data_IF_395163211840
#
_entry.id   IF_395163211840
#
_cell.length_a   1.000
_cell.length_b   1.000
_cell.length_c   1.000
_cell.angle_alpha   90.00
_cell.angle_beta   90.00
_cell.angle_gamma   90.00
#
_symmetry.space_group_name_H-M   'P 1'
#
loop_
_entity.id
_entity.type
_entity.pdbx_description
1 polymer ?
#
# COMPACT_ATOMS: atom_id res chain seq x y z
N UNK A 1 -14.48 -22.29 -2.73
CA UNK A 1 -14.06 -21.38 -1.28
C UNK A 1 -12.33 -20.43 -1.64
N UNK A 2 -11.86 -21.39 -2.91
CA UNK A 2 -10.67 -20.27 -3.08
C UNK A 2 -10.80 -19.15 -3.94
N UNK A 3 -12.30 -18.68 -4.17
CA UNK A 3 -11.76 -16.89 -4.50
C UNK A 3 -12.04 -16.10 -3.66
N UNK A 4 -12.49 -16.53 -2.38
CA UNK A 4 -12.49 -14.99 -1.44
C UNK A 4 -11.07 -15.12 -0.69
N UNK A 5 -10.38 -16.14 -0.72
CA UNK A 5 -8.94 -16.36 0.00
C UNK A 5 -8.03 -15.35 -0.97
N UNK A 6 -8.39 -15.70 -2.01
CA UNK A 6 -7.50 -13.94 -2.71
C UNK A 6 -7.68 -12.37 -2.80
N UNK A 7 -8.83 -12.16 -2.95
CA UNK A 7 -9.44 -11.39 -2.13
C UNK A 7 -9.26 -10.56 -0.93
N UNK A 8 -9.12 -11.66 0.02
CA UNK A 8 -8.54 -11.15 1.15
C UNK A 8 -6.75 -11.04 1.38
N UNK A 9 -6.46 -11.65 0.88
CA UNK A 9 -4.92 -11.32 0.42
C UNK A 9 -4.64 -10.12 -0.17
N UNK A 10 -5.50 -10.09 -1.37
CA UNK A 10 -4.91 -8.46 -2.13
C UNK A 10 -5.56 -7.42 -1.12
N UNK A 11 -6.56 -7.63 -0.64
CA UNK A 11 -6.63 -6.25 0.05
C UNK A 11 -5.86 -6.64 1.84
N UNK A 12 -5.70 -6.92 2.40
CA UNK A 12 -4.16 -7.24 3.64
C UNK A 12 -3.25 -6.86 2.74
N UNK A 13 -2.74 -6.87 1.57
CA UNK A 13 -1.24 -6.54 0.59
C UNK A 13 -1.53 -4.54 0.11
N UNK A 14 -3.19 -4.69 -0.32
CA UNK A 14 -3.19 -2.92 -0.08
C UNK A 14 -3.42 -2.22 1.03
N UNK A 15 -3.79 -2.82 2.26
CA UNK A 15 -3.88 -2.26 3.43
C UNK A 15 -2.43 -2.03 4.13
N UNK A 16 -1.63 -2.59 3.59
CA UNK A 16 0.14 -2.47 3.82
C UNK A 16 0.62 -1.71 3.22
N UNK A 17 0.02 -1.58 1.72
CA UNK A 17 0.66 -0.09 1.27
C UNK A 17 0.13 0.68 1.15
N UNK A 18 -0.73 1.27 2.33
CA UNK A 18 -1.25 2.50 2.34
C UNK A 18 -0.21 3.33 2.59
N UNK A 19 -0.17 5.11 2.04
CA UNK A 19 0.90 5.68 2.52
C UNK A 19 0.57 5.98 4.05
N UNK A 20 -1.03 6.51 4.29
CA UNK A 20 -0.52 6.73 5.76
C UNK A 20 -0.48 5.83 6.77
N UNK A 21 -0.28 4.46 6.47
CA UNK A 21 -0.28 3.24 7.78
C UNK A 21 1.57 3.07 7.59
N UNK A 22 2.07 3.51 6.83
CA UNK A 22 3.59 3.59 6.12
C UNK A 22 4.38 4.81 7.03
N UNK A 23 3.21 5.68 6.90
CA UNK A 23 4.36 6.72 7.36
C UNK A 23 3.59 6.83 8.99
N UNK A 24 2.63 6.70 9.41
CA UNK A 24 2.25 6.40 10.91
C UNK A 24 3.74 5.66 11.57
N UNK A 25 3.42 4.45 10.87
CA UNK A 25 4.69 3.71 11.42
C UNK A 25 6.02 3.91 11.51
N UNK A 26 6.36 4.55 10.66
CA UNK A 26 8.11 5.64 10.23
C UNK A 26 8.16 6.87 11.42
N UNK A 27 6.85 7.41 11.39
CA UNK A 27 6.84 8.40 13.11
C UNK A 27 7.01 7.90 13.86
N UNK A 28 6.03 6.41 14.44
CA UNK A 28 5.91 5.78 15.58
C UNK A 28 7.48 5.23 15.97
N UNK A 29 8.18 4.96 14.91
CA UNK A 29 9.82 4.05 14.92
C UNK A 29 10.69 5.40 15.24
N UNK A 30 10.81 6.47 14.65
CA UNK A 30 11.49 7.62 14.99
C UNK A 30 11.49 8.28 16.06
N UNK A 31 10.32 8.19 16.60
CA UNK A 31 9.77 8.57 18.23
C UNK A 31 10.44 7.63 19.07
N UNK A 32 10.45 6.23 19.16
CA UNK A 32 10.99 5.31 20.10
C UNK A 32 12.45 5.41 19.68
N UNK A 33 13.27 6.03 18.26
CA UNK A 33 14.74 5.96 18.49
C UNK A 33 14.78 7.22 19.16
N UNK A 34 14.00 8.30 19.30
CA UNK A 34 14.44 9.70 19.73
C UNK A 34 14.42 9.21 21.77
N UNK A 35 13.42 8.56 22.06
CA UNK A 35 12.94 8.35 23.40
C UNK A 35 14.31 7.41 23.80
N UNK A 36 15.20 6.77 23.09
CA UNK A 36 16.03 5.78 23.00
C UNK A 36 16.97 6.76 23.13
N UNK A 37 17.33 7.39 22.51
CA UNK A 37 18.65 8.64 22.43
C UNK A 37 18.71 9.30 23.73
N UNK A 38 17.74 9.94 23.86
CA UNK A 38 17.25 10.64 25.38
C UNK A 38 17.89 10.20 26.39
N UNK A 39 17.82 8.53 26.52
CA UNK A 39 17.75 7.38 27.64
C UNK A 39 19.23 7.53 27.89
N UNK A 40 20.07 7.44 26.60
CA UNK A 40 21.35 7.31 26.61
C UNK A 40 22.61 8.46 26.95
N UNK A 41 21.50 9.44 27.46
CA UNK A 41 22.36 10.77 27.61
C UNK A 41 23.43 11.36 27.29
N UNK A 42 23.04 11.11 25.50
CA UNK A 42 23.67 11.88 24.59
C UNK A 42 22.96 13.25 24.58
N UNK A 43 24.77 14.04 24.57
CA UNK A 43 24.31 15.83 24.28
C UNK A 43 22.88 16.54 23.59
N UNK A 44 22.46 17.68 23.87
CA UNK A 44 21.66 17.55 23.13
C UNK A 44 21.98 17.98 21.41
N UNK A 45 22.95 18.41 21.23
CA UNK A 45 23.62 18.51 20.04
C UNK A 45 23.58 16.93 19.12
N UNK A 46 24.24 15.69 19.64
CA UNK A 46 24.12 14.51 19.19
C UNK A 46 22.81 13.91 18.89
N UNK A 47 22.09 14.51 20.00
CA UNK A 47 20.75 13.48 19.97
C UNK A 47 20.07 14.69 18.77
N UNK A 48 20.15 15.81 18.63
CA UNK A 48 19.58 16.43 17.24
C UNK A 48 19.79 15.81 15.87
N UNK A 49 21.31 15.87 16.17
CA UNK A 49 22.24 15.05 14.58
C UNK A 49 22.00 13.85 14.20
N UNK A 50 21.65 12.64 14.71
CA UNK A 50 21.07 11.58 15.15
C UNK A 50 19.45 11.66 14.74
N UNK A 51 18.67 12.13 15.62
CA UNK A 51 17.60 12.10 15.30
C UNK A 51 17.44 12.60 14.01
N UNK A 52 17.68 13.75 13.35
CA UNK A 52 17.19 14.24 12.37
C UNK A 52 18.12 13.78 10.86
N UNK A 53 18.93 13.21 11.22
CA UNK A 53 19.89 12.09 9.98
C UNK A 53 18.76 10.84 9.92
N UNK A 54 17.89 10.01 11.33
CA UNK A 54 17.09 9.03 10.63
C UNK A 54 15.86 9.70 10.24
N UNK A 55 15.49 10.71 10.38
CA UNK A 55 13.96 11.55 9.81
C UNK A 55 14.52 11.96 8.60
N UNK A 56 16.02 12.15 8.19
CA UNK A 56 16.15 11.86 6.58
C UNK A 56 16.67 11.09 6.06
N UNK A 57 16.64 9.88 6.54
CA UNK A 57 16.63 8.44 5.60
C UNK A 57 15.24 7.76 5.49
N UNK A 58 14.34 8.39 6.51
CA UNK A 58 13.18 7.68 5.92
C UNK A 58 12.23 9.02 5.32
N UNK A 59 12.29 9.93 5.28
CA UNK A 59 11.70 10.92 4.37
C UNK A 59 12.63 11.88 3.39
N UNK A 60 13.29 11.10 2.51
CA UNK A 60 14.95 12.03 1.47
C UNK A 60 14.27 13.00 0.84
N UNK A 61 12.62 13.14 0.81
CA UNK A 61 11.98 14.31 -0.40
C UNK A 61 12.01 15.09 0.23
N UNK A 62 12.47 15.39 1.71
CA UNK A 62 12.64 16.59 2.58
C UNK A 62 14.08 16.79 2.93
N UNK A 63 14.96 16.13 2.38
CA UNK A 63 16.48 15.92 2.60
C UNK A 63 16.97 17.80 2.91
N UNK A 64 16.76 18.60 2.09
CA UNK A 64 17.14 20.09 1.92
C UNK A 64 16.46 20.77 3.20
N UNK A 65 15.03 20.22 3.32
CA UNK A 65 13.72 20.96 4.76
C UNK A 65 15.10 20.37 6.03
N UNK A 66 15.04 19.11 5.88
CA UNK A 66 15.64 18.56 7.20
C UNK A 66 16.64 18.60 7.42
N UNK A 67 17.69 19.33 6.49
CA UNK A 67 19.72 19.73 6.62
C UNK A 67 19.14 21.26 7.19
N UNK A 68 18.06 21.92 7.10
CA UNK A 68 17.98 22.95 7.08
C UNK A 68 17.50 23.46 8.79
N UNK A 69 16.69 22.33 9.58
CA UNK A 69 16.19 22.34 10.89
C UNK A 69 17.60 21.54 11.56
N UNK A 70 18.13 21.06 11.13
CA UNK A 70 19.46 20.20 11.69
C UNK A 70 20.66 21.25 11.67
N UNK A 71 20.80 22.07 10.83
CA UNK A 71 21.67 23.03 10.88
C UNK A 71 21.22 24.31 11.90
N UNK A 72 20.38 24.80 11.82
CA UNK A 72 19.80 25.83 12.80
C UNK A 72 19.18 24.99 14.81
N UNK A 73 19.13 23.90 14.08
CA UNK A 73 19.07 22.89 15.58
C UNK A 73 20.44 22.85 16.22
N UNK A 74 21.30 22.75 15.54
CA UNK A 74 22.72 22.54 15.96
C UNK A 74 23.37 24.10 16.57
N UNK A 75 22.67 25.11 16.12
CA UNK A 75 23.35 26.46 16.35
C UNK A 75 22.53 26.74 17.51
N UNK A 76 21.47 26.59 17.89
CA UNK A 76 20.66 26.46 19.24
C UNK A 76 21.27 25.78 19.88
N UNK A 77 21.90 24.74 19.83
CA UNK A 77 22.78 23.97 20.75
C UNK A 77 23.81 24.09 21.20
N UNK A 78 24.87 25.08 20.34
CA UNK A 78 25.78 25.39 20.46
C UNK A 78 25.85 26.86 21.56
N UNK A 79 24.64 27.59 21.12
CA UNK A 79 23.96 28.79 21.54
C UNK A 79 23.74 28.36 23.11
N UNK A 80 23.53 27.45 23.55
CA UNK A 80 23.04 26.65 24.95
C UNK A 80 23.98 26.63 25.53
N UNK A 81 24.99 26.28 24.86
CA UNK A 81 26.27 25.32 25.77
C UNK A 81 27.09 27.09 26.24
N UNK A 82 26.42 27.59 25.54
CA UNK A 82 27.61 29.29 25.72
C UNK A 82 26.45 30.10 26.89
N UNK A 83 25.30 29.50 27.19
CA UNK A 83 24.12 30.23 28.02
C UNK A 83 23.42 31.95 27.23
N UNK A 84 23.70 31.70 26.04
CA UNK A 84 23.06 32.60 24.77
C UNK A 84 22.18 32.63 24.38
N UNK A 85 21.68 31.20 24.68
CA UNK A 85 20.28 30.67 23.82
C UNK A 85 18.69 31.88 24.31
N UNK A 86 18.48 32.56 23.62
CA UNK A 86 16.84 33.38 23.77
C UNK A 86 15.92 32.37 23.76
N UNK A 87 15.15 32.86 24.30
CA UNK A 87 13.45 32.47 24.32
C UNK A 87 12.82 32.39 22.74
N UNK A 88 13.30 33.56 22.08
CA UNK A 88 12.66 33.74 20.80
C UNK A 88 13.53 32.07 19.61
N UNK A 89 14.57 32.48 19.73
CA UNK A 89 15.36 31.36 18.97
C UNK A 89 14.78 30.10 19.24
N UNK A 90 14.46 29.80 20.70
CA UNK A 90 13.80 28.43 20.77
C UNK A 90 12.34 28.82 20.01
N UNK A 91 11.52 29.39 20.14
CA UNK A 91 10.18 29.53 19.71
C UNK A 91 10.27 29.27 18.18
N UNK A 92 11.03 30.37 17.12
CA UNK A 92 11.60 29.80 16.42
C UNK A 92 11.60 28.58 15.54
N UNK A 93 12.95 27.86 16.60
CA UNK A 93 13.06 26.32 15.90
C UNK A 93 11.93 25.43 15.68
N UNK A 94 11.28 25.20 17.16
CA UNK A 94 9.82 24.60 17.21
C UNK A 94 8.90 25.05 16.56
N UNK A 95 8.96 26.44 16.25
CA UNK A 95 8.00 26.57 15.22
C UNK A 95 7.86 25.77 13.58
N UNK A 96 9.48 26.34 13.41
CA UNK A 96 10.48 25.40 12.01
C UNK A 96 10.12 24.01 12.06
N UNK A 97 10.05 23.41 13.34
CA UNK A 97 10.31 21.80 13.66
C UNK A 97 8.75 21.64 13.21
N UNK A 98 7.90 21.79 14.05
CA UNK A 98 6.05 22.09 13.78
C UNK A 98 5.40 21.72 12.30
N UNK A 99 6.06 23.60 11.91
CA UNK A 99 5.79 23.82 10.76
C UNK A 99 6.22 22.60 9.53
N UNK A 100 7.21 21.84 9.64
CA UNK A 100 8.16 20.84 8.75
C UNK A 100 6.75 19.42 9.32
N UNK A 101 6.55 19.05 10.71
CA UNK A 101 5.70 18.08 10.84
C UNK A 101 4.43 18.31 10.26
N UNK A 102 4.02 19.64 10.35
CA UNK A 102 3.02 19.98 9.94
C UNK A 102 2.67 19.64 7.92
N UNK A 103 3.61 20.13 7.35
CA UNK A 103 3.67 20.17 6.00
C UNK A 103 3.94 18.57 5.60
N UNK A 104 4.51 18.04 5.73
CA UNK A 104 4.79 16.21 6.16
C UNK A 104 3.36 15.19 6.07
N UNK A 105 2.70 15.68 7.34
CA UNK A 105 1.15 15.08 7.61
C UNK A 105 0.44 15.49 6.10
N UNK A 106 -0.03 16.82 5.93
CA UNK A 106 -0.62 17.26 4.95
C UNK A 106 -0.34 16.65 3.75
N UNK A 107 1.19 16.20 3.14
CA UNK A 107 1.54 15.61 2.23
C UNK A 107 1.12 14.12 2.03
N UNK A 108 1.45 13.54 3.13
CA UNK A 108 0.77 12.01 3.31
C UNK A 108 -0.58 11.79 3.22
N UNK A 109 -1.68 12.75 3.87
CA UNK A 109 -2.61 13.21 3.32
C UNK A 109 -3.40 13.13 2.07
N UNK A 110 -2.47 13.83 1.23
CA UNK A 110 -3.12 14.16 -0.27
C UNK A 110 -2.48 12.43 -0.50
N UNK A 111 -1.67 11.95 -0.48
CA UNK A 111 -0.94 10.72 -1.15
C UNK A 111 -2.24 9.91 -1.04
N UNK A 112 -2.53 9.87 0.54
CA UNK A 112 -3.53 8.91 0.47
C UNK A 112 -4.95 8.96 -0.01
N UNK A 113 -5.24 10.02 -0.42
CA UNK A 113 -6.43 10.59 -1.65
C UNK A 113 -6.29 9.97 -2.68
N UNK A 114 -4.84 10.45 -3.13
CA UNK A 114 -4.32 9.83 -4.48
C UNK A 114 -4.44 7.88 -4.42
N UNK A 115 -4.03 7.73 -3.48
CA UNK A 115 -3.95 5.83 -3.38
C UNK A 115 -5.48 5.62 -3.72
N UNK A 116 -6.25 5.81 -2.59
CA UNK A 116 -7.95 5.86 -3.00
C UNK A 116 -8.51 5.93 -4.21
N UNK A 117 -8.31 7.00 -4.79
CA UNK A 117 -8.69 7.38 -5.81
C UNK A 117 -8.25 6.34 -6.78
N UNK A 118 -6.83 5.93 -7.10
CA UNK A 118 -6.31 4.60 -7.88
C UNK A 118 -6.97 3.41 -7.55
N UNK A 119 -7.33 3.04 -6.20
CA UNK A 119 -8.20 2.16 -5.59
C UNK A 119 -9.82 1.85 -6.80
N UNK A 120 -10.26 2.98 -6.64
CA UNK A 120 -11.66 3.16 -7.22
C UNK A 120 -11.28 2.85 -8.88
N UNK A 121 -10.44 3.28 -9.39
CA UNK A 121 -9.83 3.48 -10.78
C UNK A 121 -9.75 1.96 -11.20
N UNK A 122 -8.85 1.27 -10.52
CA UNK A 122 -8.59 -0.30 -10.60
C UNK A 122 -9.55 -1.13 -10.16
N UNK A 123 -10.07 -0.96 -9.40
CA UNK A 123 -11.64 -1.56 -9.12
C UNK A 123 -12.97 -1.80 -10.45
N UNK A 124 -12.89 -0.20 -10.64
CA UNK A 124 -13.76 0.18 -12.17
C UNK A 124 -13.48 -0.63 -13.15
N UNK A 125 -12.00 -0.68 -13.56
CA UNK A 125 -11.51 -1.17 -14.52
C UNK A 125 -11.45 -2.99 -14.62
N UNK A 126 -11.25 -3.46 -13.40
CA UNK A 126 -11.49 -4.83 -12.89
C UNK A 126 -13.08 -5.27 -13.38
N UNK A 127 -13.75 -4.57 -12.80
CA UNK A 127 -15.53 -4.77 -13.33
C UNK A 127 -15.64 -4.68 -14.83
N UNK A 128 -15.32 -3.73 -15.23
CA UNK A 128 -15.28 -4.10 -17.02
C UNK A 128 -14.50 -5.18 -17.69
N UNK A 129 -13.37 -5.83 -17.14
CA UNK A 129 -12.77 -6.59 -17.68
C UNK A 129 -12.97 -7.67 -17.26
N UNK A 130 -13.76 -8.23 -16.62
CA UNK A 130 -14.43 -8.99 -15.50
C UNK A 130 -16.20 -9.31 -16.46
N UNK A 131 -16.41 -8.15 -16.91
CA UNK A 131 -18.02 -7.85 -17.56
C UNK A 131 -17.77 -8.34 -19.37
N UNK A 132 -16.31 -8.21 -19.87
CA UNK A 132 -15.92 -8.58 -20.76
C UNK A 132 -15.48 -9.83 -21.09
N UNK A 133 -14.92 -10.45 -20.15
CA UNK A 133 -14.58 -11.84 -19.77
C UNK A 133 -16.44 -12.86 -19.75
N UNK A 134 -16.90 -12.40 -19.00
CA UNK A 134 -18.12 -13.26 -19.18
C UNK A 134 -19.16 -13.02 -20.54
N UNK A 135 -18.94 -11.96 -21.40
CA UNK A 135 -19.65 -11.76 -22.33
C UNK A 135 -19.19 -12.59 -23.28
N UNK A 136 -17.52 -12.47 -23.33
CA UNK A 136 -17.07 -13.23 -24.43
C UNK A 136 -17.04 -15.07 -23.96
N UNK A 137 -17.04 -15.34 -22.99
CA UNK A 137 -17.43 -16.66 -22.77
C UNK A 137 -19.26 -17.28 -22.83
N UNK A 138 -19.75 -16.03 -23.11
CA UNK A 138 -21.05 -16.74 -23.11
C UNK A 138 -21.31 -16.38 -25.13
N UNK A 139 -20.54 -16.19 -25.70
CA UNK A 139 -20.33 -15.61 -26.75
C UNK A 139 -19.56 -17.23 -27.27
N UNK A 140 -18.46 -18.09 -26.89
CA UNK A 140 -18.25 -18.95 -27.22
C UNK A 140 -18.79 -20.44 -26.57
N UNK A 141 -20.20 -20.37 -25.71
CA UNK A 141 -20.81 -21.00 -25.35
C UNK A 141 -21.96 -21.30 -26.09
N UNK A 142 -22.28 -19.74 -27.10
CA UNK A 142 -23.35 -19.75 -27.90
C UNK A 142 -22.81 -20.32 -29.15
N UNK A 143 -21.78 -20.46 -29.38
CA UNK A 143 -20.52 -20.78 -30.93
C UNK A 143 -21.04 -22.08 -30.94
N UNK A 144 -20.12 -22.66 -29.86
CA UNK A 144 -20.07 -24.32 -29.90
C UNK A 144 -21.41 -24.71 -29.76
N UNK A 145 -22.90 -24.47 -29.80
CA UNK A 145 -23.65 -24.84 -29.27
C UNK A 145 -24.54 -24.94 -31.22
N UNK A 146 -23.92 -23.78 -31.62
CA UNK A 146 -24.78 -24.00 -33.13
C UNK A 146 -23.28 -24.46 -34.39
N UNK A 147 -22.72 -24.77 -33.73
CA UNK A 147 -21.03 -25.59 -34.57
C UNK A 147 -21.36 -27.07 -33.98
N UNK A 148 -22.63 -28.29 -33.87
CA UNK A 148 -22.68 -29.37 -33.11
C UNK A 148 -23.11 -29.64 -35.17
N UNK A 149 -22.28 -30.39 -35.91
CA UNK A 149 -23.15 -30.93 -36.55
C UNK A 149 -23.98 -31.88 -36.06
N UNK A 150 -24.99 -31.92 -37.05
CA UNK A 150 -26.36 -32.45 -36.69
C UNK A 150 -26.15 -33.85 -36.43
N UNK A 151 -25.86 -34.72 -34.93
CA UNK A 151 -26.01 -35.91 -35.16
C UNK A 151 -27.54 -36.85 -35.03
N UNK A 152 -27.75 -37.15 -35.83
CA UNK A 152 -29.22 -37.95 -36.12
C UNK A 152 -28.73 -38.80 -34.93
N UNK A 153 -30.43 -38.95 -34.02
CA UNK A 153 -30.15 -39.86 -33.12
C UNK A 153 -29.66 -40.80 -33.38
N UNK A 154 -28.95 -41.98 -32.86
CA UNK A 154 -28.39 -43.03 -33.11
C UNK A 154 -29.48 -43.86 -32.75
N UNK A 155 -30.15 -44.52 -33.45
CA UNK A 155 -31.17 -45.73 -32.90
C UNK A 155 -30.51 -47.13 -32.65
N UNK A 156 -29.99 -46.96 -31.13
CA UNK A 156 -29.42 -48.36 -30.53
C UNK A 156 -30.70 -48.88 -29.96
N UNK A 157 -30.71 -49.81 -30.62
CA UNK A 157 -31.21 -51.30 -30.22
C UNK A 157 -30.78 -52.82 -29.43
N UNK A 158 -30.71 -52.77 -28.33
CA UNK A 158 -30.36 -54.12 -27.08
C UNK A 158 -31.21 -54.70 -27.48
N UNK A 159 -30.41 -55.92 -27.53
CA UNK A 159 -31.70 -57.49 -27.47
C UNK A 159 -30.64 -58.66 -26.35
N UNK A 160 -31.33 -59.45 -25.95
CA UNK A 160 -30.41 -60.36 -24.89
C UNK A 160 -30.48 -61.78 -25.81
N UNK A 161 -29.26 -62.15 -26.02
CA UNK A 161 -29.35 -63.68 -26.07
C UNK A 161 -28.78 -64.30 -25.19
N UNK A 162 -29.62 -65.42 -24.49
CA UNK A 162 -28.79 -65.77 -23.38
C UNK A 162 -28.35 -65.58 -22.26
N UNK A 163 -26.90 -65.19 -21.52
CA UNK A 163 -26.63 -64.44 -20.14
C UNK A 163 -25.56 -62.86 -21.46
N UNK A 164 -25.66 -62.68 -22.67
CA UNK A 164 -25.24 -61.77 -23.36
C UNK A 164 -25.94 -60.71 -24.01
N UNK A 165 -25.95 -59.62 -23.13
CA UNK A 165 -26.88 -58.08 -23.79
C UNK A 165 -25.75 -57.63 -25.17
N UNK A 166 -26.62 -57.49 -26.69
CA UNK A 166 -25.82 -57.24 -28.10
C UNK A 166 -26.72 -55.67 -28.22
N UNK A 167 -25.72 -54.68 -28.24
CA UNK A 167 -26.12 -53.59 -28.26
C UNK A 167 -25.94 -53.09 -29.82
N UNK A 168 -26.77 -52.87 -30.67
CA UNK A 168 -26.53 -52.62 -31.92
C UNK A 168 -26.93 -51.19 -32.34
N UNK A 169 -26.32 -50.39 -33.04
CA UNK A 169 -26.66 -48.88 -33.63
C UNK A 169 -26.24 -48.48 -34.66
N UNK A 170 -27.55 -48.09 -35.38
CA UNK A 170 -26.99 -47.37 -36.95
C UNK A 170 -27.76 -46.19 -37.18
#
# INVERSE_FOLDING_TARGET
>A
MKKYMLVIILSLVFYSCSPAYTYRSKVESLQEYKDNLIIKESSEKDININYWTAVKKEFPDYAAVIDTIMLVGNDIADMKEKDMITIDDKIAYNKMVSDFWNKLKSDVDIKQQEFNASLILLSNSLNAASQSLNAAQQQRYSQSHYNQPYRAPINCTSYRIGNVIRTTCY
#
